data_IF_592448425544
#
_entry.id   IF_592448425544
#
_cell.length_a   1.000
_cell.length_b   1.000
_cell.length_c   1.000
_cell.angle_alpha   90.00
_cell.angle_beta   90.00
_cell.angle_gamma   90.00
#
_symmetry.space_group_name_H-M   'P 1'
#
loop_
_entity.id
_entity.type
_entity.pdbx_description
1 polymer ?
#
# COMPACT_ATOMS: atom_id res chain seq x y z
N UNK A 1 -52.51 -72.72 58.81
CA UNK A 1 -52.80 -71.04 58.78
C UNK A 1 -51.18 -70.37 58.01
N UNK A 2 -51.05 -70.82 56.64
CA UNK A 2 -49.91 -70.34 55.75
C UNK A 2 -50.36 -68.93 55.12
N UNK A 3 -49.32 -68.12 55.42
CA UNK A 3 -49.60 -66.66 54.87
C UNK A 3 -48.56 -67.07 53.63
N UNK A 4 -49.06 -66.22 52.38
CA UNK A 4 -48.37 -66.14 51.31
C UNK A 4 -48.38 -64.93 50.91
N UNK A 5 -46.39 -64.85 50.97
CA UNK A 5 -45.99 -63.12 50.72
C UNK A 5 -46.05 -63.07 49.16
N UNK A 6 -46.85 -62.54 47.87
CA UNK A 6 -46.51 -62.33 46.88
C UNK A 6 -45.21 -61.21 46.66
N UNK A 7 -44.57 -61.91 45.69
CA UNK A 7 -43.06 -60.47 45.57
C UNK A 7 -43.84 -59.85 44.33
N UNK A 8 -43.60 -58.44 44.93
CA UNK A 8 -43.81 -57.54 43.41
C UNK A 8 -42.90 -57.01 42.59
N UNK A 9 -42.54 -57.81 41.48
CA UNK A 9 -41.43 -57.29 40.64
C UNK A 9 -41.36 -55.45 39.86
N UNK A 10 -40.82 -54.44 40.42
CA UNK A 10 -40.84 -53.29 39.71
C UNK A 10 -39.49 -53.17 39.22
N UNK A 11 -39.86 -52.98 37.83
CA UNK A 11 -39.39 -53.09 36.35
C UNK A 11 -39.17 -51.53 36.56
N UNK A 12 -37.40 -51.27 36.63
CA UNK A 12 -37.34 -49.87 36.24
C UNK A 12 -36.62 -49.66 34.96
N UNK A 13 -37.55 -48.76 34.27
CA UNK A 13 -37.35 -48.55 32.79
C UNK A 13 -36.28 -47.04 32.80
N UNK A 14 -34.50 -47.63 32.85
CA UNK A 14 -34.03 -46.50 32.87
C UNK A 14 -33.79 -46.08 31.24
N UNK A 15 -34.38 -44.84 30.97
CA UNK A 15 -34.02 -44.55 29.67
C UNK A 15 -33.11 -43.62 29.31
N UNK A 16 -32.27 -44.17 29.02
CA UNK A 16 -30.59 -43.77 28.53
C UNK A 16 -30.43 -42.56 27.51
N UNK A 17 -31.13 -41.23 28.24
CA UNK A 17 -30.69 -40.11 27.11
C UNK A 17 -28.93 -40.16 26.45
N UNK A 18 -28.88 -40.69 25.52
CA UNK A 18 -27.36 -41.35 24.44
C UNK A 18 -27.43 -39.54 24.65
N UNK A 19 -26.83 -38.71 25.17
CA UNK A 19 -25.87 -37.38 24.45
C UNK A 19 -25.11 -37.47 23.77
N UNK A 20 -25.23 -37.29 22.52
CA UNK A 20 -24.01 -37.62 21.56
C UNK A 20 -23.20 -36.41 21.87
N UNK A 21 -22.04 -36.30 21.90
CA UNK A 21 -21.40 -34.83 21.84
C UNK A 21 -21.55 -34.23 20.08
N UNK A 22 -21.84 -33.04 20.37
CA UNK A 22 -21.68 -32.43 19.09
C UNK A 22 -20.18 -31.91 19.72
N UNK A 23 -19.67 -32.35 18.40
CA UNK A 23 -17.94 -32.08 18.45
C UNK A 23 -18.22 -30.62 17.46
N UNK A 24 -18.61 -29.53 17.86
CA UNK A 24 -18.11 -28.56 17.00
C UNK A 24 -16.91 -28.49 16.36
N UNK A 25 -16.74 -29.25 15.37
CA UNK A 25 -15.52 -29.39 14.39
C UNK A 25 -14.94 -27.53 14.41
N UNK A 26 -13.67 -26.84 15.26
CA UNK A 26 -13.74 -25.62 15.39
C UNK A 26 -13.10 -25.80 13.46
N UNK A 27 -13.66 -25.80 12.29
CA UNK A 27 -13.21 -25.20 11.34
C UNK A 27 -12.05 -23.78 12.09
N UNK A 28 -11.08 -24.37 11.49
CA UNK A 28 -9.55 -23.63 11.58
C UNK A 28 -9.65 -22.23 10.08
N UNK A 29 -9.60 -21.10 10.67
CA UNK A 29 -10.14 -20.13 9.91
C UNK A 29 -9.09 -20.26 8.69
N UNK A 30 -9.74 -20.02 7.32
CA UNK A 30 -8.98 -19.48 6.35
C UNK A 30 -7.93 -18.08 6.44
N UNK A 31 -6.94 -18.76 5.98
CA UNK A 31 -5.39 -17.40 5.85
C UNK A 31 -5.68 -16.74 4.72
N UNK A 32 -5.78 -15.70 4.87
CA UNK A 32 -5.23 -15.30 3.29
C UNK A 32 -4.38 -13.73 3.69
N UNK A 33 -3.13 -14.13 3.15
CA UNK A 33 -1.70 -13.15 3.18
C UNK A 33 -1.59 -12.56 2.12
N UNK A 34 -1.27 -11.39 2.70
CA UNK A 34 -1.23 -10.25 1.73
C UNK A 34 -0.03 -9.33 2.11
N UNK A 35 1.21 -8.99 0.95
CA UNK A 35 2.31 -8.48 1.01
C UNK A 35 2.48 -7.63 0.25
N UNK A 36 3.51 -6.09 0.40
CA UNK A 36 3.76 -5.11 -0.67
C UNK A 36 3.99 -3.61 -0.38
N UNK A 37 3.43 -3.25 -1.32
CA UNK A 37 3.34 -1.61 -1.47
C UNK A 37 2.42 -1.20 -0.24
N UNK A 38 3.70 0.09 0.63
CA UNK A 38 3.33 0.65 1.39
C UNK A 38 1.96 1.70 0.90
N UNK A 39 2.03 2.18 0.33
CA UNK A 39 0.88 3.16 -0.58
C UNK A 39 -0.39 2.92 -0.48
N UNK A 40 -0.27 1.27 -1.10
CA UNK A 40 -1.93 0.31 -0.78
C UNK A 40 -2.01 -0.22 0.07
N UNK A 41 -0.90 -0.22 1.55
CA UNK A 41 -1.61 -0.71 2.71
C UNK A 41 -2.19 -0.60 3.50
N UNK A 42 -2.47 1.31 3.38
CA UNK A 42 -3.49 1.59 4.26
C UNK A 42 -5.06 1.39 3.99
N UNK A 43 -5.22 1.21 2.29
CA UNK A 43 -6.41 0.94 1.75
C UNK A 43 -6.67 -0.42 1.87
N UNK A 44 -5.25 -1.89 2.00
CA UNK A 44 -5.64 -2.99 2.57
C UNK A 44 -5.93 -3.05 3.78
N UNK A 45 -5.28 -2.98 4.55
CA UNK A 45 -5.58 -3.01 5.88
C UNK A 45 -6.83 -2.94 6.33
N UNK A 46 -7.45 -1.58 6.15
CA UNK A 46 -8.73 -1.07 6.80
C UNK A 46 -10.16 -1.85 6.00
N UNK A 47 -9.56 -2.53 4.75
CA UNK A 47 -10.70 -3.30 3.95
C UNK A 47 -10.56 -4.41 4.45
N UNK A 48 -9.19 -5.04 4.66
CA UNK A 48 -9.13 -6.35 5.85
C UNK A 48 -10.10 -6.43 6.73
N UNK A 49 -9.65 -5.14 7.54
CA UNK A 49 -10.56 -5.30 9.01
C UNK A 49 -11.94 -5.09 9.04
N UNK A 50 -12.67 -4.19 7.52
CA UNK A 50 -13.56 -4.51 7.73
C UNK A 50 -14.63 -5.91 6.89
N UNK A 51 -13.57 -6.34 6.15
CA UNK A 51 -13.96 -7.89 5.25
C UNK A 51 -13.94 -8.86 6.48
N UNK A 52 -13.44 -9.30 7.27
CA UNK A 52 -13.18 -9.71 8.60
C UNK A 52 -14.38 -10.02 10.19
N UNK A 53 -14.99 -8.92 9.38
CA UNK A 53 -15.71 -8.35 10.87
C UNK A 53 -17.37 -8.78 9.79
N UNK A 54 -17.00 -9.36 8.63
CA UNK A 54 -18.28 -10.12 8.27
C UNK A 54 -18.31 -11.02 7.55
N UNK A 55 -16.86 -11.61 7.94
CA UNK A 55 -16.39 -13.46 7.47
C UNK A 55 -15.54 -13.71 8.60
N UNK A 56 -16.38 -13.74 9.61
CA UNK A 56 -15.41 -14.77 10.60
C UNK A 56 -14.73 -15.95 10.69
N UNK A 57 -14.68 -16.75 9.48
CA UNK A 57 -14.22 -17.47 9.21
C UNK A 57 -12.91 -17.40 8.61
N UNK A 58 -12.88 -16.25 8.53
CA UNK A 58 -11.87 -15.69 7.62
C UNK A 58 -10.54 -14.96 8.79
N UNK A 59 -9.12 -15.16 8.26
CA UNK A 59 -8.30 -14.25 9.08
C UNK A 59 -7.45 -13.59 7.27
N UNK A 60 -7.16 -12.49 7.68
CA UNK A 60 -6.22 -11.78 6.78
C UNK A 60 -5.18 -11.08 7.24
N UNK A 61 -3.90 -11.16 7.11
CA UNK A 61 -2.79 -10.50 6.93
C UNK A 61 -2.46 -9.43 6.15
N UNK A 62 -1.98 -8.28 6.45
CA UNK A 62 -1.26 -7.47 5.81
C UNK A 62 0.14 -7.18 5.92
N UNK A 63 1.24 -7.02 5.35
CA UNK A 63 2.38 -6.93 5.71
C UNK A 63 2.91 -5.86 4.61
N UNK A 64 3.53 -4.90 4.72
CA UNK A 64 4.43 -3.92 4.15
C UNK A 64 5.66 -4.75 3.49
N UNK A 65 6.54 -3.77 2.90
CA UNK A 65 7.31 -4.63 1.93
C UNK A 65 8.10 -3.83 1.01
N UNK A 66 7.04 -2.96 0.10
CA UNK A 66 7.03 -2.04 -1.05
C UNK A 66 6.74 -2.85 -2.20
N UNK A 67 6.35 -2.24 -3.42
CA UNK A 67 5.88 -3.15 -4.33
C UNK A 67 6.96 -4.31 -5.03
N UNK A 68 8.17 -4.57 -5.02
CA UNK A 68 9.36 -5.33 -5.18
C UNK A 68 8.82 -6.14 -4.58
N UNK A 69 8.86 -6.05 -3.14
CA UNK A 69 8.32 -7.80 -1.65
C UNK A 69 6.88 -8.73 -3.09
N UNK A 70 6.58 -7.08 -3.10
CA UNK A 70 4.74 -7.86 -3.44
C UNK A 70 4.85 -9.10 -4.39
N UNK A 71 5.35 -8.63 -5.62
CA UNK A 71 5.91 -9.35 -6.47
C UNK A 71 6.56 -9.91 -6.62
N UNK A 72 7.51 -10.48 -5.30
CA UNK A 72 8.65 -11.20 -5.41
C UNK A 72 7.86 -12.76 -4.53
N UNK A 73 6.88 -11.86 -3.75
CA UNK A 73 6.10 -12.60 -2.61
C UNK A 73 4.93 -13.28 -3.35
N UNK A 74 4.38 -13.23 -4.44
CA UNK A 74 3.37 -13.74 -5.02
C UNK A 74 4.31 -14.83 -5.59
N UNK A 75 5.29 -14.68 -6.92
CA UNK A 75 5.78 -15.25 -7.41
C UNK A 75 6.85 -16.11 -6.90
N UNK A 76 6.55 -16.38 -5.75
CA UNK A 76 7.72 -17.85 -5.16
C UNK A 76 6.13 -17.92 -4.46
N UNK A 77 4.68 -17.93 -4.37
CA UNK A 77 3.61 -18.70 -3.59
C UNK A 77 3.42 -18.20 -2.14
N UNK A 78 4.57 -17.46 -1.64
CA UNK A 78 4.70 -16.81 0.21
C UNK A 78 3.03 -15.79 0.22
N UNK A 79 2.73 -15.40 -0.75
CA UNK A 79 1.43 -14.44 -0.19
C UNK A 79 0.27 -15.12 -1.12
N UNK A 80 -1.08 -14.72 -1.30
CA UNK A 80 -2.34 -15.22 -2.06
C UNK A 80 -2.21 -13.62 -2.86
N UNK A 81 -2.25 -12.44 -2.50
CA UNK A 81 -2.31 -11.04 -2.76
C UNK A 81 -0.55 -10.19 -2.73
N UNK A 82 -0.38 -9.55 -3.84
CA UNK A 82 0.62 -8.79 -3.93
C UNK A 82 -0.01 -7.74 -3.92
N UNK A 83 0.73 -6.32 -3.04
CA UNK A 83 0.42 -5.48 -3.18
C UNK A 83 1.12 -4.23 -3.87
N UNK A 84 1.02 -3.34 -5.14
CA UNK A 84 1.46 -2.67 -5.53
C UNK A 84 1.28 -1.51 -6.55
N UNK A 85 2.26 -0.63 -6.35
CA UNK A 85 1.66 1.13 -6.81
C UNK A 85 2.90 1.84 -8.36
N UNK A 86 3.25 0.24 -8.75
CA UNK A 86 3.86 0.33 -10.31
C UNK A 86 3.75 -0.44 -10.68
N UNK A 87 3.93 -0.64 -12.09
CA UNK A 87 3.73 -1.67 -13.47
C UNK A 87 4.65 -2.68 -12.90
N UNK A 88 4.66 -4.07 -12.98
CA UNK A 88 5.63 -5.04 -13.24
C UNK A 88 6.75 -5.11 -13.75
N UNK A 89 8.19 -4.90 -13.56
CA UNK A 89 8.70 -4.76 -14.64
C UNK A 89 9.38 -5.71 -15.56
N UNK A 90 9.62 -5.95 -16.64
CA UNK A 90 10.38 -7.12 -17.67
C UNK A 90 10.74 -8.03 -16.77
N UNK A 91 11.96 -7.56 -16.10
CA UNK A 91 13.07 -8.26 -15.66
C UNK A 91 11.75 -9.37 -14.68
N UNK A 92 11.10 -8.58 -13.64
CA UNK A 92 10.31 -9.34 -12.64
C UNK A 92 9.29 -10.72 -13.69
N UNK A 93 8.40 -10.26 -14.89
CA UNK A 93 7.78 -11.36 -15.65
C UNK A 93 8.89 -12.01 -16.16
N UNK A 94 10.05 -11.76 -16.12
CA UNK A 94 11.36 -12.85 -16.56
C UNK A 94 11.60 -13.67 -15.63
N UNK A 95 12.02 -13.25 -14.65
CA UNK A 95 12.18 -14.01 -13.22
C UNK A 95 11.03 -14.97 -12.76
N UNK A 96 9.83 -14.45 -13.31
CA UNK A 96 8.60 -15.52 -12.74
C UNK A 96 7.83 -15.87 -13.98
N UNK A 97 8.53 -16.39 -14.68
CA UNK A 97 7.82 -16.86 -16.15
C UNK A 97 6.79 -17.57 -16.03
N UNK A 98 6.70 -18.22 -14.76
CA UNK A 98 5.62 -19.69 -15.01
C UNK A 98 4.70 -18.86 -14.05
N UNK A 99 4.59 -17.63 -13.72
CA UNK A 99 3.64 -17.05 -13.30
C UNK A 99 2.62 -16.11 -13.58
N UNK A 100 1.39 -16.12 -14.06
CA UNK A 100 0.23 -15.52 -14.44
C UNK A 100 0.02 -14.36 -13.87
N UNK A 101 0.68 -13.46 -13.56
CA UNK A 101 0.39 -12.20 -13.14
C UNK A 101 -1.07 -11.29 -12.91
N UNK A 102 -2.15 -11.98 -12.53
CA UNK A 102 -3.65 -11.10 -12.70
C UNK A 102 -3.02 -10.23 -12.17
N UNK A 103 -3.33 -8.70 -12.96
CA UNK A 103 -3.60 -7.36 -12.18
C UNK A 103 -4.98 -6.82 -11.58
N UNK A 104 -5.38 -6.30 -10.55
CA UNK A 104 -6.74 -5.77 -9.67
C UNK A 104 -6.35 -4.24 -9.71
N UNK A 105 -6.40 -3.11 -10.72
CA UNK A 105 -6.28 -1.51 -10.10
C UNK A 105 -7.28 -1.81 -9.55
N UNK A 106 -7.10 -1.12 -8.40
CA UNK A 106 -7.94 -0.74 -6.94
C UNK A 106 -7.94 0.90 -6.76
N UNK A 107 -7.13 1.90 -7.39
CA UNK A 107 -7.49 3.23 -7.51
C UNK A 107 -6.49 3.90 -8.63
N UNK A 108 -5.68 4.96 -8.08
CA UNK A 108 -5.03 5.98 -8.52
C UNK A 108 -4.27 7.11 -7.50
N UNK A 109 -3.16 7.20 -7.49
CA UNK A 109 -2.35 8.12 -7.00
C UNK A 109 -1.31 8.53 -7.51
N UNK A 110 -0.88 9.70 -6.61
CA UNK A 110 0.74 10.60 -7.50
C UNK A 110 1.73 10.21 -6.46
N UNK A 111 2.58 10.50 -7.17
CA UNK A 111 4.05 10.37 -6.55
C UNK A 111 4.50 12.29 -6.47
N UNK A 112 4.43 12.78 -5.41
CA UNK A 112 4.87 13.90 -5.02
C UNK A 112 6.04 14.02 -4.67
N UNK A 113 6.72 15.02 -5.14
CA UNK A 113 8.38 15.62 -4.63
C UNK A 113 7.88 16.49 -3.27
N UNK A 114 8.31 15.93 -2.05
CA UNK A 114 7.92 16.51 -1.00
C UNK A 114 9.19 17.38 -0.35
N UNK A 115 9.28 18.29 0.52
CA UNK A 115 9.92 19.12 0.94
C UNK A 115 9.54 19.38 2.99
N UNK A 116 10.26 19.60 3.28
CA UNK A 116 9.90 20.05 5.02
C UNK A 116 8.86 21.59 4.74
N UNK A 117 8.20 21.17 6.09
CA UNK A 117 7.45 22.86 5.76
C UNK A 117 7.93 24.16 6.23
N UNK A 118 9.48 24.16 7.03
CA UNK A 118 9.80 25.77 7.23
C UNK A 118 10.38 25.57 5.52
N UNK A 119 11.02 24.68 4.81
CA UNK A 119 11.41 25.36 3.37
C UNK A 119 10.37 25.55 2.02
N UNK A 120 9.17 25.02 2.73
CA UNK A 120 8.13 25.38 1.61
C UNK A 120 7.31 26.56 2.08
N UNK A 121 7.00 27.26 3.54
CA UNK A 121 7.40 28.06 4.16
C UNK A 121 7.92 29.74 4.15
N UNK A 122 8.98 28.92 3.64
CA UNK A 122 10.23 30.05 3.15
C UNK A 122 9.94 30.46 1.62
N UNK A 123 9.42 29.88 0.49
CA UNK A 123 8.73 30.33 -0.55
C UNK A 123 9.14 29.24 -1.88
N UNK A 124 9.57 28.24 -1.20
CA UNK A 124 9.91 26.77 -2.04
C UNK A 124 8.66 26.50 -2.34
N UNK A 125 7.72 26.46 -2.86
CA UNK A 125 6.79 25.71 -3.37
C UNK A 125 6.05 25.35 -5.02
N UNK A 126 7.02 25.27 -5.83
CA UNK A 126 7.48 24.80 -6.91
C UNK A 126 8.96 24.43 -7.28
N UNK A 127 9.33 23.22 -8.20
CA UNK A 127 10.01 22.71 -8.34
C UNK A 127 9.99 22.27 -10.08
N UNK A 128 10.79 22.49 -10.80
CA UNK A 128 11.13 22.35 -12.30
C UNK A 128 11.57 20.79 -12.53
N UNK A 129 11.40 19.91 -13.37
CA UNK A 129 12.24 18.52 -13.11
C UNK A 129 13.44 18.34 -13.48
N UNK A 130 13.96 19.19 -13.94
CA UNK A 130 15.41 20.07 -14.09
C UNK A 130 15.82 20.56 -12.58
N UNK A 131 15.43 21.19 -11.96
CA UNK A 131 15.68 21.53 -10.45
C UNK A 131 16.27 20.27 -9.74
N UNK A 132 14.83 19.37 -9.76
CA UNK A 132 14.47 18.37 -8.51
C UNK A 132 15.97 17.17 -9.64
N UNK A 133 15.97 17.00 -10.80
CA UNK A 133 17.18 16.28 -11.15
C UNK A 133 18.38 16.67 -10.80
N UNK A 134 18.96 18.18 -10.77
CA UNK A 134 19.78 18.45 -10.17
C UNK A 134 20.20 18.25 -8.93
N UNK A 135 19.01 18.62 -8.09
CA UNK A 135 19.26 17.73 -6.53
C UNK A 135 19.71 16.46 -6.32
N UNK A 136 18.76 15.74 -7.14
CA UNK A 136 19.35 14.25 -6.39
C UNK A 136 20.65 13.86 -7.24
N UNK A 137 21.23 14.54 -8.03
CA UNK A 137 22.49 14.48 -8.40
C UNK A 137 23.55 14.91 -7.85
N UNK A 138 23.55 16.15 -6.88
CA UNK A 138 24.31 16.79 -5.78
C UNK A 138 24.56 18.12 -6.69
N UNK A 139 23.77 18.17 -7.93
CA UNK A 139 24.08 19.60 -8.80
C UNK A 139 23.83 20.91 -8.44
N UNK A 140 23.14 20.41 -7.28
CA UNK A 140 22.22 21.57 -6.34
C UNK A 140 22.10 21.01 -5.33
N UNK A 141 22.92 22.16 -4.19
CA UNK A 141 23.34 21.38 -2.73
C UNK A 141 22.30 22.65 -1.45
N UNK A 142 21.73 23.56 -2.17
CA UNK A 142 21.90 24.33 -1.32
C UNK A 142 20.22 25.05 -1.55
N UNK A 143 19.21 25.56 -0.84
CA UNK A 143 18.06 26.07 -1.29
C UNK A 143 17.75 27.56 -1.78
N UNK A 144 18.41 28.12 -1.92
CA UNK A 144 19.23 29.08 -2.18
C UNK A 144 18.91 29.48 -4.20
N UNK A 145 19.67 28.25 -4.60
CA UNK A 145 19.48 28.09 -6.37
C UNK A 145 18.19 27.73 -6.60
N UNK A 146 17.20 27.28 -5.83
CA UNK A 146 15.50 27.23 -5.95
C UNK A 146 15.07 28.50 -5.73
N UNK A 147 15.27 29.57 -5.22
CA UNK A 147 14.45 30.84 -4.38
C UNK A 147 14.05 30.41 -3.09
N UNK A 148 14.85 29.68 -2.58
CA UNK A 148 14.55 29.29 -1.04
C UNK A 148 15.85 30.04 0.09
N UNK A 149 15.51 29.72 1.35
CA UNK A 149 16.96 30.21 2.02
C UNK A 149 18.29 29.50 2.01
N UNK A 150 19.29 30.40 2.85
CA UNK A 150 20.68 29.76 2.43
C UNK A 150 20.80 28.81 3.52
N UNK A 151 20.49 27.41 3.30
CA UNK A 151 20.87 26.54 3.72
C UNK A 151 20.67 25.10 3.00
N UNK A 152 21.61 23.74 3.47
CA UNK A 152 21.98 22.80 2.70
C UNK A 152 20.46 22.23 2.30
N UNK A 153 20.87 21.16 1.12
CA UNK A 153 19.60 20.53 1.01
C UNK A 153 19.75 19.04 1.59
N UNK A 154 19.28 18.51 2.24
CA UNK A 154 19.29 17.08 2.93
C UNK A 154 18.11 16.53 1.90
N UNK A 155 18.60 15.30 1.22
CA UNK A 155 17.98 14.89 -0.05
C UNK A 155 17.59 13.30 0.34
N UNK A 156 16.57 12.95 0.46
CA UNK A 156 16.15 11.81 0.84
C UNK A 156 15.72 10.74 -0.67
N UNK A 157 16.72 9.12 -0.85
CA UNK A 157 15.96 8.64 -1.67
C UNK A 157 15.44 7.52 -0.96
N UNK A 158 14.98 6.58 -1.77
CA UNK A 158 13.93 5.46 -1.25
C UNK A 158 14.87 4.23 -1.60
N UNK A 159 14.82 2.94 -0.78
CA UNK A 159 15.63 1.96 -1.44
C UNK A 159 15.19 1.45 -2.66
N UNK A 160 15.66 0.99 -3.82
CA UNK A 160 15.30 0.74 -5.29
C UNK A 160 14.50 0.03 -5.68
N UNK A 161 13.58 -1.34 -4.47
CA UNK A 161 12.73 -1.94 -4.96
C UNK A 161 11.22 -1.23 -4.44
N UNK A 162 11.05 0.16 -4.43
CA UNK A 162 10.15 0.67 -3.16
C UNK A 162 9.32 1.10 -5.30
N UNK A 163 8.39 1.18 -5.44
CA UNK A 163 7.62 1.58 -6.19
C UNK A 163 7.35 2.94 -6.22
N UNK A 164 7.12 3.73 -4.93
CA UNK A 164 7.07 5.11 -5.03
C UNK A 164 8.67 6.00 -5.87
N UNK A 165 9.50 4.89 -5.67
CA UNK A 165 10.88 5.67 -6.52
C UNK A 165 10.66 5.35 -7.69
N UNK A 166 10.45 3.89 -8.56
CA UNK A 166 10.33 3.69 -9.91
C UNK A 166 9.91 4.30 -10.13
N UNK A 167 8.67 4.99 -10.47
CA UNK A 167 7.87 6.30 -10.36
C UNK A 167 8.34 7.58 -10.28
N UNK A 168 8.94 8.13 -9.48
CA UNK A 168 9.59 9.27 -9.27
C UNK A 168 10.56 9.34 -10.40
N UNK A 169 11.41 8.40 -10.31
CA UNK A 169 12.83 8.40 -11.06
C UNK A 169 13.08 8.44 -12.72
N UNK A 170 11.85 6.98 -13.23
CA UNK A 170 11.30 7.30 -14.46
C UNK A 170 11.03 8.66 -14.51
N UNK A 171 9.96 9.49 -13.74
CA UNK A 171 9.81 11.01 -14.36
C UNK A 171 10.89 11.85 -14.76
N UNK A 172 11.74 12.09 -13.11
CA UNK A 172 12.49 12.96 -13.53
C UNK A 172 13.97 12.03 -13.99
N UNK A 173 14.41 11.13 -14.52
CA UNK A 173 15.47 10.64 -14.93
C UNK A 173 14.94 10.14 -16.42
N UNK A 174 14.14 9.95 -16.55
CA UNK A 174 13.78 8.69 -17.82
C UNK A 174 13.89 7.33 -17.22
N UNK A 175 14.73 6.81 -16.20
CA UNK A 175 15.50 5.99 -15.52
C UNK A 175 14.77 5.43 -14.29
N UNK A 176 13.66 4.54 -13.98
CA UNK A 176 13.37 4.09 -13.07
C UNK A 176 14.76 3.48 -11.75
N UNK A 177 15.80 3.26 -12.39
CA UNK A 177 16.87 2.66 -11.82
C UNK A 177 17.72 3.62 -11.58
N UNK A 178 17.67 5.37 -12.10
CA UNK A 178 18.89 6.07 -11.94
C UNK A 178 19.63 6.21 -10.72
N UNK A 179 20.22 6.50 -10.14
CA UNK A 179 21.18 6.58 -9.29
C UNK A 179 21.07 8.56 -8.92
N UNK A 180 20.39 8.45 -7.21
CA UNK A 180 20.47 9.82 -7.14
C UNK A 180 21.64 9.80 -5.70
N UNK A 181 22.62 10.76 -6.81
CA UNK A 181 24.18 10.38 -6.08
C UNK A 181 24.16 11.50 -5.20
N UNK A 182 23.36 12.52 -5.56
CA UNK A 182 23.09 13.79 -4.41
C UNK A 182 22.44 12.93 -2.92
N UNK A 183 22.17 11.98 -2.75
CA UNK A 183 21.11 11.19 -1.42
C UNK A 183 22.26 11.25 -0.48
N UNK A 184 21.61 11.99 1.08
CA UNK A 184 22.05 11.86 1.90
C UNK A 184 21.65 10.67 3.10
N UNK A 185 20.81 10.73 2.29
CA UNK A 185 19.73 9.01 3.33
C UNK A 185 18.68 8.35 2.00
N UNK A 186 19.13 6.94 2.87
CA UNK A 186 18.22 5.90 1.97
C UNK A 186 17.01 5.60 2.80
N UNK A 187 15.67 5.94 2.59
CA UNK A 187 14.68 6.00 3.63
C UNK A 187 13.32 3.90 3.14
N UNK A 188 12.99 3.17 3.81
CA UNK A 188 12.18 2.61 3.38
C UNK A 188 10.84 2.76 2.73
N UNK A 189 10.23 2.93 4.33
CA UNK A 189 8.59 3.20 4.19
C UNK A 189 8.21 4.22 3.51
N UNK A 190 6.61 5.00 3.11
CA UNK A 190 6.38 6.30 3.19
C UNK A 190 6.35 6.66 4.49
N UNK A 191 5.47 5.90 5.65
CA UNK A 191 6.21 6.51 6.63
C UNK A 191 7.48 6.41 7.61
N UNK A 192 8.27 6.15 6.94
CA UNK A 192 9.77 6.80 7.72
C UNK A 192 10.56 7.82 6.71
N UNK A 193 9.70 7.60 5.60
CA UNK A 193 10.03 8.53 4.77
C UNK A 193 9.19 10.44 5.50
N UNK A 194 8.07 10.25 5.52
CA UNK A 194 7.51 11.62 5.99
C UNK A 194 7.97 11.61 7.25
N UNK A 195 8.02 10.84 7.93
CA UNK A 195 8.38 10.84 9.65
C UNK A 195 9.83 11.94 9.34
N UNK A 196 10.83 11.65 8.52
CA UNK A 196 12.18 11.68 8.33
C UNK A 196 12.28 13.24 7.82
N UNK A 197 11.48 13.73 6.49
CA UNK A 197 11.00 15.12 6.10
C UNK A 197 10.24 15.76 7.34
N UNK A 198 9.54 15.00 7.62
CA UNK A 198 8.93 16.08 9.03
C UNK A 198 9.39 16.55 10.21
N UNK A 199 10.78 15.92 10.38
CA UNK A 199 11.89 15.87 11.58
C UNK A 199 12.69 16.77 11.26
N UNK A 200 13.11 16.94 9.65
CA UNK A 200 14.35 17.74 9.01
C UNK A 200 13.43 19.33 8.53
N UNK A 201 14.07 20.30 8.58
CA UNK A 201 13.71 21.48 8.35
C UNK A 201 14.24 21.95 7.20
N UNK A 202 15.51 20.81 6.46
CA UNK A 202 15.89 21.24 4.97
C UNK A 202 15.72 20.40 3.63
N UNK A 203 14.75 18.87 4.56
CA UNK A 203 14.66 17.54 3.38
C UNK A 203 13.83 17.52 2.41
N UNK A 204 14.13 17.10 1.18
CA UNK A 204 13.67 17.19 -0.43
C UNK A 204 12.91 15.71 -0.03
N UNK A 205 12.27 14.86 -0.75
CA UNK A 205 12.13 13.70 -0.53
C UNK A 205 10.76 13.28 -1.61
N UNK A 206 10.42 11.97 -1.72
CA UNK A 206 9.41 11.60 -2.69
C UNK A 206 7.89 10.50 -1.90
N UNK A 207 6.85 11.19 -1.90
CA UNK A 207 6.25 10.40 -1.42
C UNK A 207 4.65 10.05 -2.26
N UNK A 208 3.70 9.17 -1.32
CA UNK A 208 2.43 9.03 -2.32
C UNK A 208 2.22 10.40 -1.89
N UNK A 209 0.96 11.15 -2.73
CA UNK A 209 -0.18 11.77 -2.40
C UNK A 209 -0.73 11.69 -1.09
N UNK A 210 -1.39 11.14 -0.77
CA UNK A 210 -2.14 10.25 0.52
C UNK A 210 -0.88 10.39 1.85
N UNK A 211 0.09 10.92 1.70
CA UNK A 211 1.44 11.15 2.68
C UNK A 211 1.19 12.16 2.77
N UNK A 212 1.19 13.48 2.13
CA UNK A 212 1.00 14.92 2.54
C UNK A 212 0.52 15.43 3.71
N UNK A 213 0.84 15.84 4.42
CA UNK A 213 0.21 16.67 5.67
C UNK A 213 1.31 18.07 6.09
N UNK A 214 0.58 18.81 7.28
CA UNK A 214 0.98 19.96 7.77
C UNK A 214 2.43 19.83 7.81
N UNK A 215 3.46 19.08 8.16
CA UNK A 215 4.66 19.23 8.56
C UNK A 215 5.73 18.29 6.61
N UNK A 216 5.20 17.76 6.23
CA UNK A 216 5.20 16.91 5.00
C UNK A 216 4.39 18.11 3.76
N UNK A 217 5.15 19.10 2.82
CA UNK A 217 4.50 19.72 1.74
C UNK A 217 4.88 19.29 0.42
N UNK A 218 3.89 19.18 -0.63
CA UNK A 218 3.64 18.68 -1.96
C UNK A 218 4.21 20.03 -2.55
N UNK A 219 5.60 20.10 -3.15
CA UNK A 219 5.58 20.92 -4.20
C UNK A 219 5.07 20.79 -5.88
N UNK A 220 4.78 21.89 -6.14
CA UNK A 220 4.11 21.83 -7.42
C UNK A 220 5.31 21.82 -8.48
N UNK A 221 4.96 20.72 -10.06
CA UNK A 221 5.95 20.97 -10.70
C UNK A 221 5.59 21.63 -11.93
N UNK A 222 6.43 22.04 -12.26
CA UNK A 222 6.70 22.95 -13.42
C UNK A 222 6.55 21.99 -15.04
N UNK A 223 5.39 21.84 -15.21
CA UNK A 223 5.29 21.52 -17.07
C UNK A 223 4.55 22.45 -17.72
N UNK A 224 4.96 22.93 -19.22
CA UNK A 224 5.33 23.67 -20.10
C UNK A 224 5.01 24.96 -19.35
N UNK A 225 5.34 25.30 -18.82
CA UNK A 225 5.64 27.05 -18.12
C UNK A 225 4.37 26.79 -16.76
N UNK A 226 3.51 25.62 -16.95
CA UNK A 226 2.19 25.60 -15.56
C UNK A 226 2.72 25.33 -14.89
N UNK A 227 2.11 25.24 -13.40
CA UNK A 227 2.77 25.06 -12.16
C UNK A 227 1.32 24.32 -11.67
N UNK A 228 1.41 22.37 -11.62
CA UNK A 228 0.72 21.65 -11.33
C UNK A 228 0.87 20.90 -9.95
N UNK A 229 -0.06 21.37 -9.20
CA UNK A 229 -0.11 20.50 -7.55
C UNK A 229 -0.50 19.18 -7.40
N UNK A 230 0.40 18.49 -6.84
CA UNK A 230 0.16 16.90 -6.47
C UNK A 230 -1.58 16.65 -5.68
N UNK A 231 -2.61 17.50 -6.21
CA UNK A 231 -4.02 17.59 -5.53
C UNK A 231 -4.45 16.76 -5.97
N UNK A 232 -5.72 15.99 -5.37
CA UNK A 232 -6.75 14.98 -6.00
C UNK A 232 -7.38 15.46 -7.57
N UNK A 233 -7.71 17.01 -7.16
CA UNK A 233 -8.18 17.38 -8.72
C UNK A 233 -7.32 16.77 -9.99
N UNK A 234 -6.42 17.11 -9.45
CA UNK A 234 -4.92 17.32 -10.67
C UNK A 234 -4.70 15.33 -11.09
N UNK A 235 -4.84 14.59 -10.15
CA UNK A 235 -4.65 13.51 -9.85
C UNK A 235 -6.06 12.82 -11.11
N UNK A 236 -7.13 13.33 -10.58
CA UNK A 236 -8.20 12.91 -11.22
C UNK A 236 -8.37 13.11 -12.63
N UNK A 237 -8.25 14.19 -13.03
CA UNK A 237 -8.46 14.48 -14.36
C UNK A 237 -7.03 14.47 -15.23
N UNK A 238 -5.99 14.05 -14.47
CA UNK A 238 -4.89 13.43 -15.42
C UNK A 238 -3.68 14.34 -15.81
N UNK A 239 -3.87 15.58 -14.90
CA UNK A 239 -3.05 16.57 -15.45
C UNK A 239 -1.91 16.40 -14.65
N UNK A 240 -1.86 16.04 -13.24
CA UNK A 240 -0.66 15.80 -12.67
C UNK A 240 0.57 14.52 -13.23
N UNK A 241 1.83 15.33 -13.77
CA UNK A 241 2.51 14.05 -14.48
C UNK A 241 3.26 13.01 -13.89
N UNK A 242 3.07 13.24 -12.82
CA UNK A 242 3.52 11.45 -12.02
C UNK A 242 2.66 10.75 -11.32
N UNK A 243 1.39 10.11 -12.03
CA UNK A 243 0.42 9.58 -11.64
C UNK A 243 0.79 8.26 -11.71
N UNK A 244 0.19 7.32 -11.22
CA UNK A 244 0.58 5.74 -11.17
C UNK A 244 -1.31 5.19 -10.63
N UNK A 245 -1.33 3.59 -10.93
CA UNK A 245 -2.34 2.84 -10.35
C UNK A 245 -1.84 2.46 -9.48
N UNK A 246 -2.62 2.30 -8.56
CA UNK A 246 -2.67 1.19 -7.13
C UNK A 246 -3.22 -0.04 -7.02
N UNK A 247 -2.69 -1.39 -7.29
CA UNK A 247 -2.75 -2.44 -7.79
C UNK A 247 -2.83 -3.43 -7.16
N UNK A 248 -3.69 -4.25 -6.75
CA UNK A 248 -3.27 -5.98 -6.17
C UNK A 248 -3.16 -6.69 -7.38
N UNK A 249 -1.94 -7.79 -6.90
CA UNK A 249 -1.74 -9.07 -7.79
C UNK A 249 -1.93 -10.51 -7.43
N UNK A 250 -2.65 -11.38 -8.52
CA UNK A 250 -2.18 -12.43 -7.66
C UNK A 250 -1.57 -13.92 -9.07
N UNK A 251 -1.47 -14.39 -8.81
CA UNK A 251 -1.03 -15.76 -9.61
C UNK A 251 -2.32 -16.61 -10.06
N UNK A 252 -3.08 -16.15 -11.58
CA UNK A 252 -3.97 -16.42 -12.30
C UNK A 252 -5.24 -15.94 -11.36
N UNK A 253 -5.96 -16.18 -12.06
CA UNK A 253 -7.17 -15.72 -11.78
C UNK A 253 -7.72 -16.02 -10.41
N UNK A 254 -8.09 -14.89 -9.31
CA UNK A 254 -8.24 -15.71 -7.68
C UNK A 254 -9.73 -16.33 -7.48
N UNK A 255 -9.40 -17.02 -6.61
CA UNK A 255 -10.85 -17.67 -5.87
C UNK A 255 -11.28 -17.97 -4.60
N UNK A 256 -12.30 -18.10 -4.02
CA UNK A 256 -12.78 -17.98 -3.05
C UNK A 256 -12.24 -16.94 -2.12
N UNK A 257 -12.13 -16.81 -1.06
CA UNK A 257 -12.10 -15.27 -0.32
C UNK A 257 -10.94 -14.32 -1.04
N UNK A 258 -10.13 -15.19 -1.79
CA UNK A 258 -9.07 -13.59 -2.54
C UNK A 258 -9.65 -12.93 -3.41
N UNK A 259 -11.07 -13.62 -3.91
CA UNK A 259 -11.48 -12.92 -5.15
C UNK A 259 -12.57 -12.28 -4.68
N UNK A 260 -13.14 -12.71 -3.33
CA UNK A 260 -14.27 -11.83 -2.71
C UNK A 260 -13.21 -10.63 -2.21
N UNK A 261 -12.39 -10.40 -1.51
CA UNK A 261 -11.70 -9.79 -0.80
C UNK A 261 -11.06 -8.47 -2.29
N UNK A 262 -11.31 -8.95 -2.77
CA UNK A 262 -10.78 -8.61 -4.39
C UNK A 262 -11.86 -7.44 -4.79
N UNK A 263 -13.03 -8.39 -4.97
CA UNK A 263 -14.08 -7.50 -5.54
C UNK A 263 -14.83 -6.30 -4.17
N UNK A 264 -14.45 -6.93 -2.74
CA UNK A 264 -14.98 -6.31 -1.48
C UNK A 264 -14.03 -4.54 -1.96
N UNK A 265 -12.99 -4.83 -2.37
CA UNK A 265 -12.20 -3.68 -2.61
C UNK A 265 -12.45 -2.72 -3.62
N UNK A 266 -13.08 -3.39 -5.01
CA UNK A 266 -14.04 -2.90 -6.24
C UNK A 266 -15.16 -2.44 -5.67
N UNK A 267 -15.82 -2.86 -4.82
CA UNK A 267 -17.21 -2.61 -4.38
C UNK A 267 -17.69 -1.03 -3.94
N UNK A 268 -18.51 -0.59 -4.14
CA UNK A 268 -18.75 0.64 -3.61
C UNK A 268 -18.50 1.24 -2.00
N UNK A 269 -18.23 0.48 -1.56
CA UNK A 269 -17.92 0.56 -0.12
C UNK A 269 -16.15 0.25 -0.18
N UNK A 270 -15.45 -0.66 -0.41
CA UNK A 270 -14.22 -0.27 -1.06
C UNK A 270 -13.75 0.59 -1.96
N UNK A 271 -14.09 0.87 -2.58
CA UNK A 271 -14.06 2.40 -3.12
C UNK A 271 -14.04 3.91 -2.61
N UNK A 272 -14.86 3.79 -1.20
CA UNK A 272 -15.02 4.62 -0.39
C UNK A 272 -13.75 4.55 0.64
N UNK A 273 -13.20 3.08 1.19
CA UNK A 273 -11.79 3.29 1.88
C UNK A 273 -10.92 3.93 0.65
N UNK A 274 -10.92 3.47 -0.76
CA UNK A 274 -9.77 3.98 -1.03
C UNK A 274 -9.63 5.46 -1.32
N UNK A 275 -10.96 6.09 -1.19
CA UNK A 275 -10.73 7.88 -1.46
C UNK A 275 -10.78 8.15 0.27
N UNK A 276 -11.11 7.68 1.33
CA UNK A 276 -10.62 7.89 2.62
C UNK A 276 -9.46 7.78 3.04
N UNK A 277 -8.62 6.96 2.10
CA UNK A 277 -7.26 6.83 2.53
C UNK A 277 -6.57 8.17 1.35
N UNK A 278 -7.26 8.63 0.89
CA UNK A 278 -6.71 9.71 0.52
C UNK A 278 -6.25 9.87 -1.12
N UNK A 279 -6.81 8.06 -1.94
CA UNK A 279 -6.84 8.13 -3.31
C UNK A 279 -7.81 8.65 -4.22
N UNK A 280 -7.35 8.65 -5.54
CA UNK A 280 -8.61 8.36 -6.31
C UNK A 280 -9.33 6.95 -6.40
N UNK A 281 -10.81 6.84 -6.20
CA UNK A 281 -11.50 5.76 -6.93
C UNK A 281 -10.90 5.05 -8.35
N UNK A 282 -11.99 4.13 -8.94
CA UNK A 282 -11.52 3.93 -10.06
C UNK A 282 -13.53 3.81 -10.50
N UNK A 283 -13.87 4.18 -9.79
CA UNK A 283 -15.47 3.84 -10.29
C UNK A 283 -15.98 5.90 -10.43
#
# INVERSE_FOLDING_TARGET
MRLKIGLLFFLIFTSGILCLPLSSAMAGKITVKIAGSTTVLPVAAKAAEKFMASHPDVHITVNPGGSGVGVKSVGNGLVDIGMISRNISEAEIKNFSKIDFNLHVIGRDAVACVISSEIYHAGVKTLSREQIQKIYTGEIDNWKEVGGPDKNIFVIDKESHRGTRHVFMAYIFGDKMAHARGADLISGSNNEEQTKVALSDTAIGMLSNAWINEDVKGVGIKVNGEVIQPSIANIKNGSYPISRNLSLITNGKPSGYVREFIQYILSPDGQKIVEESGYVGIK
#
